data_IF_959844549976
#
_entry.id   IF_959844549976
#
_cell.length_a   1.000
_cell.length_b   1.000
_cell.length_c   1.000
_cell.angle_alpha   90.00
_cell.angle_beta   90.00
_cell.angle_gamma   90.00
#
_symmetry.space_group_name_H-M   'P 1'
#
loop_
_entity.id
_entity.type
_entity.pdbx_description
1 polymer ?
#
# COMPACT_ATOMS: atom_id res chain seq x y z
N UNK A 1 19.56 8.97 -1.20
CA UNK A 1 19.63 8.72 0.37
C UNK A 1 20.62 8.46 0.98
N UNK A 2 20.29 8.59 2.55
CA UNK A 2 21.46 8.18 3.31
C UNK A 2 20.73 7.03 4.34
N UNK A 3 22.11 5.91 3.73
CA UNK A 3 22.21 4.66 4.10
C UNK A 3 21.65 4.72 5.51
N UNK A 4 21.71 5.12 6.50
CA UNK A 4 21.34 5.23 7.96
C UNK A 4 20.27 5.13 7.98
N UNK A 5 18.70 5.71 7.25
CA UNK A 5 17.88 5.79 7.10
C UNK A 5 16.92 4.87 6.79
N UNK A 6 17.43 3.75 5.53
CA UNK A 6 16.92 2.89 5.74
C UNK A 6 17.26 1.72 6.18
N UNK A 7 18.24 1.38 7.29
CA UNK A 7 18.51 0.33 7.54
C UNK A 7 17.95 0.41 9.41
N UNK A 8 17.66 1.58 9.25
CA UNK A 8 16.45 2.31 10.50
C UNK A 8 15.34 1.26 10.29
N UNK A 9 14.79 1.84 9.23
CA UNK A 9 13.55 1.75 8.78
C UNK A 9 13.49 -0.04 8.43
N UNK A 10 14.26 -0.93 8.33
CA UNK A 10 14.36 -2.28 8.07
C UNK A 10 14.21 -2.38 9.39
N UNK A 11 15.42 -2.34 10.64
CA UNK A 11 15.38 -2.71 11.44
C UNK A 11 13.95 -2.38 12.11
N UNK A 12 13.01 -1.75 12.23
CA UNK A 12 11.48 -1.28 12.55
C UNK A 12 10.90 -2.54 12.27
N UNK A 13 10.99 -2.94 10.76
CA UNK A 13 9.86 -4.00 10.58
C UNK A 13 10.46 -5.11 10.40
N UNK A 14 11.69 -5.68 10.90
CA UNK A 14 12.34 -6.86 11.08
C UNK A 14 11.51 -7.31 12.37
N UNK A 15 11.52 -6.44 12.76
CA UNK A 15 10.64 -6.68 14.63
C UNK A 15 9.19 -6.88 14.34
N UNK A 16 8.55 -7.98 15.48
CA UNK A 16 7.06 -7.57 15.75
C UNK A 16 6.54 -6.27 15.71
N UNK A 17 6.04 -5.47 15.16
CA UNK A 17 5.31 -4.22 15.22
C UNK A 17 3.94 -4.39 16.24
N UNK A 18 3.57 -3.67 16.99
CA UNK A 18 2.23 -3.72 17.95
C UNK A 18 1.01 -3.56 17.16
N UNK A 19 1.05 -2.74 16.53
CA UNK A 19 -0.03 -1.78 15.26
C UNK A 19 0.64 -1.42 14.07
N UNK A 20 0.03 -1.09 12.94
CA UNK A 20 -0.35 -0.98 11.72
C UNK A 20 0.11 1.10 11.73
N UNK A 21 -0.59 1.44 12.60
CA UNK A 21 -0.57 2.78 13.01
C UNK A 21 0.73 3.79 12.56
N UNK A 22 0.91 4.83 11.84
CA UNK A 22 2.18 5.21 11.69
C UNK A 22 2.77 4.43 10.79
N UNK A 23 2.44 3.52 10.09
CA UNK A 23 3.91 2.46 9.22
C UNK A 23 3.95 3.40 7.77
N UNK A 24 2.64 4.34 7.80
CA UNK A 24 3.03 5.20 6.64
C UNK A 24 4.36 6.11 6.68
N UNK A 25 4.69 6.60 7.74
CA UNK A 25 5.73 7.42 8.45
C UNK A 25 6.65 7.24 8.00
N UNK A 26 7.15 5.53 8.12
CA UNK A 26 8.22 5.09 7.62
C UNK A 26 8.75 5.61 6.37
N UNK A 27 7.68 5.61 6.08
CA UNK A 27 8.19 5.99 4.45
C UNK A 27 8.57 7.06 3.93
N UNK A 28 7.95 7.89 4.68
CA UNK A 28 8.21 9.58 4.49
C UNK A 28 10.11 9.67 5.11
N UNK A 29 9.95 8.86 6.44
CA UNK A 29 11.61 8.96 6.98
C UNK A 29 12.29 8.89 6.19
N UNK A 30 12.09 7.77 5.51
CA UNK A 30 12.88 7.10 4.56
C UNK A 30 13.64 7.73 3.12
N UNK A 31 12.17 8.02 2.46
CA UNK A 31 12.37 8.47 1.18
C UNK A 31 11.86 9.44 0.90
N UNK A 32 12.57 10.83 0.15
CA UNK A 32 11.88 11.74 -0.36
C UNK A 32 11.17 12.29 -0.93
N UNK A 33 9.51 11.86 0.16
CA UNK A 33 7.90 12.14 -1.14
C UNK A 33 7.45 12.81 0.30
N UNK A 34 6.31 13.51 -0.45
CA UNK A 34 5.83 14.30 0.34
C UNK A 34 4.68 13.49 1.03
N UNK A 35 3.95 12.46 0.66
CA UNK A 35 3.53 11.59 2.19
C UNK A 35 3.41 10.53 0.64
N UNK A 36 2.87 9.17 2.49
CA UNK A 36 2.52 7.62 2.01
C UNK A 36 1.42 7.15 2.52
N UNK A 37 0.78 5.98 1.83
CA UNK A 37 -0.12 5.20 2.38
C UNK A 37 0.10 3.98 2.61
N UNK A 38 -0.47 3.09 3.29
CA UNK A 38 -0.39 1.46 3.36
C UNK A 38 -1.88 0.85 3.55
N UNK A 39 -2.35 0.11 1.93
CA UNK A 39 -3.44 -0.14 2.45
C UNK A 39 -3.84 -2.00 1.98
N UNK A 40 -4.57 -2.57 2.62
CA UNK A 40 -4.46 -3.97 2.20
C UNK A 40 -5.43 -3.49 0.68
N UNK A 41 -5.94 -4.82 0.11
CA UNK A 41 -6.34 -5.55 -1.01
C UNK A 41 -6.59 -6.40 -1.39
N UNK A 42 -7.83 -6.76 -1.77
CA UNK A 42 -8.18 -8.05 -2.36
C UNK A 42 -9.36 -9.12 -1.44
N UNK A 43 -9.64 -10.05 -1.96
CA UNK A 43 -10.56 -11.08 -0.63
C UNK A 43 -10.22 -11.20 0.11
N UNK A 44 -9.22 -11.59 0.64
CA UNK A 44 -8.50 -12.01 2.04
C UNK A 44 -8.71 -11.40 2.75
N UNK A 45 -7.82 -10.55 2.73
CA UNK A 45 -7.65 -9.59 3.79
C UNK A 45 -8.79 -8.05 3.69
N UNK A 46 -9.61 -7.94 2.45
CA UNK A 46 -10.50 -6.70 2.45
C UNK A 46 -10.07 -5.61 2.12
N UNK A 47 -10.35 -4.67 1.09
CA UNK A 47 -9.49 -3.95 1.07
C UNK A 47 -9.98 -2.59 1.79
N UNK A 48 -8.76 -1.83 2.93
CA UNK A 48 -8.55 -0.49 3.42
C UNK A 48 -7.92 -0.15 3.52
N UNK A 49 -7.60 1.05 3.58
CA UNK A 49 -6.39 1.90 4.00
C UNK A 49 -6.29 1.81 5.68
N UNK A 50 -5.34 1.06 6.13
CA UNK A 50 -4.38 0.71 7.29
C UNK A 50 -3.47 2.01 7.99
N UNK A 51 -3.03 2.85 6.89
CA UNK A 51 -2.24 4.02 7.89
C UNK A 51 -1.70 5.12 6.58
N UNK A 52 -2.06 6.67 6.83
CA UNK A 52 -1.85 7.63 5.72
C UNK A 52 -1.10 8.36 6.65
N UNK A 53 0.22 9.32 6.05
CA UNK A 53 0.92 10.10 6.54
C UNK A 53 0.40 11.23 6.88
N UNK A 54 -0.82 11.85 5.53
CA UNK A 54 -1.11 12.68 5.78
C UNK A 54 -2.60 12.49 4.90
N UNK A 55 -2.96 14.00 5.18
CA UNK A 55 -5.29 14.00 4.39
C UNK A 55 -4.52 13.71 3.27
N UNK A 56 -3.99 14.28 1.95
CA UNK A 56 -3.45 14.02 0.71
C UNK A 56 -3.02 12.22 0.64
N UNK A 57 -2.70 11.61 1.08
CA UNK A 57 -2.21 10.07 0.99
C UNK A 57 -3.34 9.69 1.15
N UNK A 58 -4.06 9.50 2.45
CA UNK A 58 -5.02 9.07 2.90
C UNK A 58 -6.14 8.96 1.30
N UNK A 59 -6.88 10.21 0.96
CA UNK A 59 -7.64 10.66 -0.23
C UNK A 59 -7.05 10.40 -1.39
N UNK A 60 -5.67 10.00 -1.80
CA UNK A 60 -5.37 9.14 -2.53
C UNK A 60 -5.73 7.42 -3.15
N UNK A 61 -5.39 6.97 -1.80
CA UNK A 61 -5.59 5.85 -1.36
C UNK A 61 -7.18 5.49 -1.26
N UNK A 62 -8.17 6.31 -1.09
CA UNK A 62 -9.37 5.78 -1.01
C UNK A 62 -9.58 6.25 -2.47
N UNK A 63 -9.49 6.77 -3.47
CA UNK A 63 -9.49 7.00 -4.64
C UNK A 63 -9.48 6.27 -5.54
N UNK A 64 -8.03 5.44 -5.13
CA UNK A 64 -7.67 4.11 -5.89
C UNK A 64 -8.64 2.87 -5.02
N UNK A 65 -9.03 2.89 -3.96
CA UNK A 65 -10.07 1.90 -3.29
C UNK A 65 -11.55 1.95 -3.93
N UNK A 66 -12.34 3.27 -3.72
CA UNK A 66 -13.18 3.46 -4.48
C UNK A 66 -13.19 2.90 -6.28
N UNK A 67 -12.65 3.75 -6.71
CA UNK A 67 -12.64 3.35 -8.61
C UNK A 67 -11.85 1.57 -8.64
N UNK A 68 -10.99 0.85 -8.03
CA UNK A 68 -10.81 0.26 -7.96
C UNK A 68 -9.82 0.19 -9.61
N UNK A 69 -9.08 1.59 -9.56
CA UNK A 69 -8.21 1.97 -10.81
C UNK A 69 -6.98 2.98 -9.78
N UNK A 70 -5.68 3.01 -10.32
CA UNK A 70 -5.02 3.42 -9.97
C UNK A 70 -3.72 2.86 -10.17
N UNK A 71 -2.37 3.39 -9.46
CA UNK A 71 -1.05 2.62 -9.45
C UNK A 71 -1.01 1.34 -8.55
N UNK A 72 -1.51 1.47 -7.32
CA UNK A 72 -1.72 0.30 -6.46
C UNK A 72 -1.89 -1.07 -7.42
N UNK A 73 -3.59 -0.71 -8.28
CA UNK A 73 -4.31 -1.78 -8.64
C UNK A 73 -3.09 -2.82 -10.22
N UNK A 74 -2.16 -1.85 -10.70
CA UNK A 74 -1.40 -1.95 -12.31
C UNK A 74 -0.12 -2.83 -10.89
N UNK A 75 0.09 -2.47 -9.81
CA UNK A 75 1.47 -2.84 -9.25
C UNK A 75 0.98 -4.33 -8.51
N UNK A 76 -0.19 -4.61 -8.16
CA UNK A 76 -0.61 -5.71 -7.30
C UNK A 76 -1.07 -7.16 -9.11
N UNK A 77 -1.62 -6.26 -9.99
CA UNK A 77 -2.13 -7.06 -11.31
C UNK A 77 -0.56 -7.49 -11.58
N UNK A 78 0.41 -6.57 -11.79
CA UNK A 78 2.03 -6.70 -12.29
C UNK A 78 2.78 -7.39 -11.55
N UNK A 79 2.46 -7.99 -10.04
CA UNK A 79 3.26 -7.63 -8.93
C UNK A 79 4.92 -7.25 -9.11
N UNK A 80 4.66 -5.89 -9.53
CA UNK A 80 6.13 -4.85 -10.11
C UNK A 80 5.40 -3.49 -9.60
N UNK A 81 6.54 -3.17 -8.87
CA UNK A 81 6.50 -1.66 -8.52
C UNK A 81 5.81 -0.63 -10.01
N UNK A 82 5.09 0.01 -9.59
CA UNK A 82 4.64 1.45 -10.48
C UNK A 82 5.19 2.99 -10.45
N UNK A 83 6.45 3.28 -11.05
CA UNK A 83 6.78 3.92 -10.84
C UNK A 83 6.40 5.66 -12.12
N UNK A 84 5.27 6.71 -11.40
CA UNK A 84 4.75 7.51 -12.28
C UNK A 84 5.68 8.95 -12.17
N UNK A 85 6.71 9.03 -12.49
CA UNK A 85 7.63 10.71 -12.15
C UNK A 85 6.83 11.74 -12.56
N UNK A 86 5.78 11.92 -13.05
CA UNK A 86 4.87 13.23 -13.87
C UNK A 86 3.63 12.47 -14.45
N UNK A 87 2.67 13.03 -13.20
CA UNK A 87 1.57 12.41 -13.29
C UNK A 87 0.54 13.29 -14.52
N UNK A 88 1.42 14.54 -14.71
CA UNK A 88 0.60 15.27 -15.78
C UNK A 88 1.15 14.47 -17.69
N UNK A 89 2.44 14.28 -17.21
CA UNK A 89 2.07 13.05 -18.70
C UNK A 89 2.24 11.99 -19.10
N UNK A 90 0.87 11.16 -18.23
CA UNK A 90 0.41 9.87 -18.12
C UNK A 90 -0.39 10.09 -19.48
N UNK A 91 -0.38 9.10 -20.34
CA UNK A 91 -1.06 8.89 -21.50
C UNK A 91 -3.07 9.13 -21.11
N UNK A 92 -3.53 9.95 -21.71
CA UNK A 92 -4.93 10.06 -21.22
C UNK A 92 -5.58 9.09 -21.04
N UNK A 93 -5.65 8.06 -21.50
CA UNK A 93 -6.37 6.42 -21.60
C UNK A 93 -5.85 5.84 -20.23
N UNK A 94 -4.85 6.31 -19.25
CA UNK A 94 -3.93 5.16 -18.54
C UNK A 94 -4.87 6.06 -16.90
N UNK A 95 -5.28 5.21 -15.99
CA UNK A 95 -5.94 5.38 -15.11
C UNK A 95 -7.13 6.61 -15.47
N UNK A 96 -8.04 7.10 -16.30
CA UNK A 96 -8.62 8.00 -16.73
C UNK A 96 -9.30 8.16 -15.89
N UNK A 97 -10.34 8.05 -14.81
CA UNK A 97 -11.10 7.99 -13.89
C UNK A 97 -10.38 8.60 -12.45
N UNK A 98 -9.45 7.45 -12.37
CA UNK A 98 -8.20 8.52 -11.00
C UNK A 98 -7.63 9.54 -11.22
N UNK A 99 -7.14 9.60 -12.41
CA UNK A 99 -6.51 11.11 -13.08
C UNK A 99 -7.45 11.68 -12.60
N UNK A 100 -8.72 12.16 -13.07
CA UNK A 100 -9.48 13.14 -13.37
C UNK A 100 -9.81 13.27 -11.67
N UNK A 101 -10.11 12.43 -10.75
CA UNK A 101 -10.22 12.23 -8.98
C UNK A 101 -9.09 12.87 -8.52
N UNK A 102 -7.96 12.61 -8.88
CA UNK A 102 -6.44 13.20 -8.02
C UNK A 102 -5.75 14.56 -8.55
N UNK A 103 -6.75 15.00 -9.67
CA UNK A 103 -6.25 16.32 -10.45
C UNK A 103 -6.47 17.31 -9.41
N UNK A 104 -7.08 17.30 -8.45
CA UNK A 104 -7.96 18.23 -7.36
C UNK A 104 -6.86 18.24 -6.38
N UNK A 105 -5.61 17.14 -6.48
CA UNK A 105 -5.17 17.27 -5.34
C UNK A 105 -3.59 17.55 -5.31
N UNK A 106 -2.20 18.05 -4.80
CA UNK A 106 -1.24 18.57 -5.09
C UNK A 106 -0.42 17.22 -5.38
N UNK A 107 -0.68 16.88 -6.49
CA UNK A 107 0.36 15.25 -6.89
C UNK A 107 1.09 16.09 -8.23
N UNK A 108 2.67 15.59 -7.94
CA UNK A 108 3.28 15.62 -9.34
C UNK A 108 3.66 14.36 -9.77
N UNK A 109 3.96 12.78 -8.65
CA UNK A 109 4.63 11.80 -9.18
C UNK A 109 3.89 10.78 -8.11
N UNK A 110 3.54 9.82 -8.83
CA UNK A 110 2.84 8.57 -8.24
C UNK A 110 3.46 7.52 -7.48
N UNK A 111 4.45 6.84 -6.83
CA UNK A 111 4.70 5.61 -6.99
C UNK A 111 3.66 4.50 -6.20
N UNK A 112 4.15 3.44 -6.67
CA UNK A 112 3.22 2.44 -5.67
C UNK A 112 3.91 0.61 -5.63
N UNK A 113 4.11 0.39 -4.34
CA UNK A 113 5.13 -0.91 -4.15
C UNK A 113 3.91 -2.05 -3.63
N UNK A 114 3.85 -2.90 -4.52
CA UNK A 114 2.76 -3.90 -4.15
C UNK A 114 3.66 -4.95 -3.19
N UNK A 115 2.34 -5.46 -2.01
CA UNK A 115 2.86 -5.92 -0.80
C UNK A 115 2.15 -7.45 -1.43
N UNK A 116 3.15 -8.32 -0.80
CA UNK A 116 3.01 -9.46 -1.16
C UNK A 116 3.60 -10.81 -0.42
N UNK A 117 3.13 -11.66 0.67
CA UNK A 117 3.41 -13.07 0.77
C UNK A 117 3.38 -13.81 0.18
N UNK A 118 4.48 -14.62 -0.30
CA UNK A 118 4.53 -15.59 -1.20
C UNK A 118 4.01 -15.22 -2.37
N UNK A 119 2.82 -15.98 -2.86
CA UNK A 119 2.04 -15.66 -4.24
C UNK A 119 0.61 -14.69 -3.27
N UNK A 120 0.34 -14.68 -1.96
CA UNK A 120 -0.75 -13.79 -1.74
C UNK A 120 -0.33 -12.36 -1.86
N UNK A 121 -1.28 -11.73 -2.39
CA UNK A 121 -1.61 -10.18 -2.58
C UNK A 121 -1.71 -9.56 -1.16
N UNK A 122 -1.08 -8.79 -0.48
CA UNK A 122 -1.66 -8.33 0.93
C UNK A 122 -2.33 -6.91 0.74
N UNK A 123 -1.70 -6.04 -0.43
CA UNK A 123 -1.92 -4.81 -0.87
C UNK A 123 -1.08 -4.31 -1.12
N UNK A 124 -1.03 -2.47 -1.00
CA UNK A 124 0.14 -1.82 -1.42
C UNK A 124 0.75 -0.77 -0.43
N UNK A 125 2.09 -0.06 -0.26
CA UNK A 125 2.34 0.84 -0.17
C UNK A 125 2.10 1.40 -1.59
N UNK A 126 1.78 3.00 -0.93
CA UNK A 126 1.40 3.89 -2.29
C UNK A 126 2.95 5.42 -1.24
N UNK A 127 3.37 6.41 -2.35
CA UNK A 127 3.98 7.30 -2.29
C UNK A 127 3.96 8.28 -2.99
N UNK A 128 3.53 9.18 -2.71
CA UNK A 128 3.18 10.62 -3.97
C UNK A 128 4.49 11.69 -3.44
N UNK A 129 4.86 12.59 -4.71
CA UNK A 129 5.53 13.88 -4.35
C UNK A 129 4.76 14.86 -4.79
N UNK A 130 4.52 16.10 -4.55
CA UNK A 130 4.00 17.34 -4.57
C UNK A 130 4.42 17.94 -5.92
N UNK A 131 5.56 17.57 -6.31
CA UNK A 131 6.41 17.61 -7.18
C UNK A 131 7.04 16.85 -8.44
N UNK A 132 6.75 17.21 -9.24
CA UNK A 132 7.52 15.34 -10.54
C UNK A 132 8.85 15.40 -9.80
N UNK A 133 9.36 13.97 -9.70
CA UNK A 133 10.38 12.91 -8.99
C UNK A 133 10.30 11.75 -9.56
N UNK A 134 11.80 10.99 -9.31
CA UNK A 134 11.68 9.94 -9.80
C UNK A 134 12.30 9.09 -8.15
N UNK A 135 12.56 7.58 -8.50
CA UNK A 135 13.26 6.88 -8.32
C UNK A 135 14.26 6.36 -8.65
N UNK A 136 15.86 6.17 -7.62
CA UNK A 136 16.69 5.66 -7.91
C UNK A 136 16.59 4.07 -8.44
N UNK A 137 17.21 3.31 -9.11
CA UNK A 137 16.92 2.41 -8.96
C UNK A 137 17.19 1.37 -7.68
N UNK A 138 18.27 2.10 -6.70
CA UNK A 138 18.69 1.75 -4.95
C UNK A 138 17.20 2.11 -4.70
N UNK A 139 16.74 3.45 -4.68
CA UNK A 139 15.40 3.16 -3.48
C UNK A 139 14.46 2.77 -4.14
N UNK A 140 13.83 1.89 -5.64
CA UNK A 140 13.54 1.28 -5.59
C UNK A 140 13.55 -0.19 -5.22
N UNK A 141 14.44 -0.44 -4.97
CA UNK A 141 15.00 -1.87 -3.97
C UNK A 141 14.93 -1.51 -2.50
N UNK A 142 14.86 -0.51 -2.01
CA UNK A 142 14.91 -0.40 -0.85
C UNK A 142 13.11 -0.05 -0.61
N UNK A 143 12.42 0.27 -1.71
CA UNK A 143 11.14 0.48 -0.82
C UNK A 143 10.46 -0.60 -1.17
N UNK A 144 10.63 -1.63 -2.00
CA UNK A 144 10.47 -3.20 -2.22
C UNK A 144 10.66 -4.34 -0.92
N UNK A 145 11.85 -3.68 -0.86
CA UNK A 145 12.44 -4.62 0.46
C UNK A 145 11.19 -3.98 1.81
N UNK A 146 11.14 -2.70 1.99
CA UNK A 146 10.17 -2.68 3.27
C UNK A 146 9.04 -2.82 2.81
N UNK A 147 8.11 -2.98 1.79
CA UNK A 147 7.19 -3.56 1.11
C UNK A 147 6.80 -4.71 1.32
N UNK A 148 7.70 -6.29 1.68
CA UNK A 148 7.70 -7.12 1.74
C UNK A 148 7.72 -7.05 2.88
N UNK A 149 8.57 -6.38 3.78
CA UNK A 149 8.48 -7.05 5.56
C UNK A 149 7.20 -6.31 5.93
N UNK A 150 6.60 -5.03 5.78
CA UNK A 150 5.76 -4.63 5.78
C UNK A 150 4.30 -5.42 5.67
N UNK A 151 4.54 -6.24 4.33
CA UNK A 151 3.10 -7.80 4.35
C UNK A 151 3.31 -8.56 5.03
N UNK A 152 4.58 -9.10 5.61
CA UNK A 152 4.30 -9.70 6.69
C UNK A 152 3.99 -9.53 8.15
N UNK A 153 3.69 -8.22 8.36
CA UNK A 153 3.49 -7.93 9.48
C UNK A 153 2.21 -7.58 9.74
N UNK A 154 1.36 -6.91 8.19
CA UNK A 154 -0.07 -7.04 8.00
C UNK A 154 -0.30 -8.27 8.36
N UNK A 155 -0.30 -9.22 7.73
CA UNK A 155 -0.65 -10.60 7.82
C UNK A 155 -0.23 -10.97 8.86
N UNK A 156 0.41 -11.29 9.73
CA UNK A 156 0.77 -11.37 11.10
C UNK A 156 -0.27 -11.01 12.00
N UNK A 157 -0.42 -9.72 11.98
CA UNK A 157 -1.46 -8.91 12.90
C UNK A 157 -3.14 -8.82 12.64
N UNK A 158 -3.05 -9.43 10.67
CA UNK A 158 -4.61 -9.37 10.84
C UNK A 158 -4.75 -10.86 11.00
N UNK A 159 -3.94 -12.13 10.99
CA UNK A 159 -3.81 -13.87 11.74
C UNK A 159 -4.56 -13.53 13.52
N UNK A 160 -3.45 -13.01 13.96
CA UNK A 160 -3.91 -12.28 15.14
C UNK A 160 -5.04 -11.58 15.94
N UNK A 161 -5.80 -10.94 14.94
CA UNK A 161 -7.09 -10.63 15.19
C UNK A 161 -8.24 -11.85 15.04
N UNK A 162 -7.77 -12.20 13.93
CA UNK A 162 -9.07 -13.30 13.21
C UNK A 162 -8.96 -14.23 13.98
N UNK A 163 -7.44 -15.03 15.31
CA UNK A 163 -7.62 -15.77 16.28
C UNK A 163 -8.38 -15.65 17.45
N UNK A 164 -8.31 -13.87 17.65
CA UNK A 164 -9.40 -13.52 19.02
C UNK A 164 -10.66 -13.57 18.62
N UNK A 165 -11.07 -13.29 17.43
CA UNK A 165 -12.61 -13.13 17.48
C UNK A 165 -13.52 -13.99 17.96
N UNK A 166 -14.51 -13.71 18.51
CA UNK A 166 -15.72 -14.59 19.22
C UNK A 166 -15.85 -15.86 18.26
N UNK A 167 -16.19 -17.31 18.70
CA UNK A 167 -15.99 -18.05 18.36
C UNK A 167 -17.54 -18.57 17.44
N UNK A 168 -18.39 -17.20 18.07
CA UNK A 168 -19.77 -17.39 17.09
C UNK A 168 -19.77 -16.94 15.42
N UNK A 169 -18.62 -16.14 15.05
CA UNK A 169 -18.43 -16.13 13.81
C UNK A 169 -18.08 -17.00 12.54
N UNK A 170 -17.24 -18.21 13.32
CA UNK A 170 -16.81 -19.04 12.80
C UNK A 170 -17.65 -20.30 12.21
N UNK A 171 -18.41 -20.08 13.04
CA UNK A 171 -19.45 -21.66 12.20
C UNK A 171 -20.66 -21.29 11.28
N UNK A 172 -20.54 -19.88 11.26
CA UNK A 172 -21.43 -19.44 10.20
C UNK A 172 -21.14 -19.59 8.42
N UNK A 173 -19.45 -19.57 8.72
CA UNK A 173 -19.33 -19.29 7.01
C UNK A 173 -19.58 -21.01 6.51
N UNK A 174 -19.53 -21.81 7.51
CA UNK A 174 -19.95 -23.88 6.61
C UNK A 174 -21.45 -23.90 6.22
N UNK A 175 -22.04 -23.49 6.66
CA UNK A 175 -23.35 -24.11 6.45
C UNK A 175 -24.40 -23.68 4.96
N UNK A 176 -23.64 -22.88 4.08
CA UNK A 176 -24.06 -22.36 2.63
C UNK A 176 -23.84 -23.63 1.51
N UNK A 177 -23.76 -24.88 2.15
CA UNK A 177 -24.11 -25.60 0.71
C UNK A 177 -24.81 -26.62 1.39
N UNK A 178 -25.93 -27.41 0.70
CA UNK A 178 -26.73 -28.20 1.33
C UNK A 178 -28.05 -27.84 1.54
N UNK A 179 -28.76 -27.66 0.49
CA UNK A 179 -30.41 -27.55 0.42
C UNK A 179 -31.04 -28.20 -0.85
N UNK A 180 -31.57 -29.44 -1.03
CA UNK A 180 -31.74 -30.32 -2.12
C UNK A 180 -32.82 -29.74 -3.05
#
# INVERSE_FOLDING_TARGET
MRRERFERALETLAAPVDSLDCTADLFLQTFRVTGASVSTMGDVLGSATLSASNEVAARIDEIQLDLREGPCWDALATRKPVLTENVTALPAHRWSAFKDAVSREQVGALFAFPMFVGPTPIGAVDMYASTPAGFTPMQVRQAVVLADLLAKQVLRLSLASAADAPKEARWRSRRIEERP
#
